data_IF_086993119898
#
_entry.id   IF_086993119898
#
_cell.length_a   1.000
_cell.length_b   1.000
_cell.length_c   1.000
_cell.angle_alpha   90.00
_cell.angle_beta   90.00
_cell.angle_gamma   90.00
#
_symmetry.space_group_name_H-M   'P 1'
#
loop_
_entity.id
_entity.type
_entity.pdbx_description
1 polymer ?
#
# COMPACT_ATOMS: atom_id res chain seq x y z
N UNK A 1 17.72 -3.05 -11.38
CA UNK A 1 18.22 -2.89 -9.88
C UNK A 1 17.29 -2.61 -9.26
N UNK A 2 16.49 -3.42 -8.47
CA UNK A 2 15.22 -3.30 -7.76
C UNK A 2 14.77 -1.67 -6.91
N UNK A 3 13.62 -1.62 -7.01
CA UNK A 3 12.63 0.08 -5.78
C UNK A 3 12.81 -0.57 -4.36
N UNK A 4 12.86 -1.71 -4.31
CA UNK A 4 12.54 -2.04 -3.05
C UNK A 4 12.81 -1.62 -1.93
N UNK A 5 11.80 -1.25 -0.91
CA UNK A 5 12.51 0.02 0.53
C UNK A 5 12.14 -0.48 1.88
N UNK A 6 12.91 -0.56 2.79
CA UNK A 6 12.68 -1.01 3.86
C UNK A 6 12.34 0.90 4.93
N UNK A 7 10.92 0.81 5.08
CA UNK A 7 10.75 1.78 5.99
C UNK A 7 10.58 1.75 7.40
N UNK A 8 11.12 2.44 8.19
CA UNK A 8 10.61 2.97 9.51
C UNK A 8 9.74 3.99 9.70
N UNK A 9 8.75 3.74 10.30
CA UNK A 9 7.94 4.83 10.46
C UNK A 9 7.61 4.98 11.49
N UNK A 10 7.80 6.35 12.58
CA UNK A 10 7.32 6.30 13.61
C UNK A 10 6.25 7.66 13.76
N UNK A 11 5.71 7.42 14.49
CA UNK A 11 4.34 8.33 14.54
C UNK A 11 4.05 8.45 15.86
N UNK A 12 5.05 9.92 16.33
CA UNK A 12 5.12 10.02 17.49
C UNK A 12 3.76 10.25 18.24
N UNK A 13 3.50 11.14 19.44
CA UNK A 13 2.04 11.27 20.09
C UNK A 13 2.01 12.72 19.37
N UNK A 14 0.99 12.81 19.06
CA UNK A 14 0.34 13.75 18.18
C UNK A 14 -1.24 14.10 18.73
N UNK A 15 -1.17 15.92 18.53
CA UNK A 15 -2.46 16.17 19.53
C UNK A 15 -3.19 16.13 18.38
N UNK A 16 -3.19 16.34 17.02
CA UNK A 16 -4.29 16.22 16.00
C UNK A 16 -4.33 15.24 14.96
N UNK A 17 -5.28 14.61 14.30
CA UNK A 17 -4.65 13.70 13.33
C UNK A 17 -4.10 14.37 12.02
N UNK A 18 -3.26 13.67 11.10
CA UNK A 18 -3.32 13.85 10.26
C UNK A 18 -4.31 14.02 8.78
N UNK A 19 -5.20 13.80 9.45
CA UNK A 19 -6.46 13.53 8.26
C UNK A 19 -7.78 13.11 9.14
N UNK A 20 -8.97 13.46 8.74
CA UNK A 20 -10.49 12.96 8.95
C UNK A 20 -11.24 12.21 7.79
N UNK A 21 -11.10 11.03 8.04
CA UNK A 21 -11.83 10.62 6.98
C UNK A 21 -13.00 10.99 6.50
N UNK A 22 -13.35 11.30 5.45
CA UNK A 22 -14.44 11.80 4.50
C UNK A 22 -15.24 10.85 4.43
N UNK A 23 -14.94 9.60 4.44
CA UNK A 23 -15.94 8.58 3.98
C UNK A 23 -16.98 8.03 5.66
N UNK A 24 -15.81 8.69 6.26
CA UNK A 24 -16.76 7.75 7.81
C UNK A 24 -16.38 8.73 9.09
N UNK A 25 -15.83 9.76 8.89
CA UNK A 25 -15.70 10.78 9.83
C UNK A 25 -14.23 10.38 10.86
N UNK A 26 -13.56 9.44 10.58
CA UNK A 26 -12.71 8.63 11.48
C UNK A 26 -11.34 9.67 11.62
N UNK A 27 -10.70 10.09 12.26
CA UNK A 27 -9.55 10.46 12.14
C UNK A 27 -8.52 9.41 12.03
N UNK A 28 -7.59 10.04 11.55
CA UNK A 28 -6.67 8.88 10.61
C UNK A 28 -5.14 9.60 11.19
N UNK A 29 -4.22 8.43 11.27
CA UNK A 29 -2.69 8.63 12.02
C UNK A 29 -2.08 8.75 10.06
N UNK A 30 -2.55 8.04 9.12
CA UNK A 30 -2.14 7.89 7.72
C UNK A 30 -2.97 7.61 7.34
N UNK A 31 -3.40 8.30 5.72
CA UNK A 31 -4.76 8.30 4.86
C UNK A 31 -5.06 7.30 4.27
N UNK A 32 -6.31 7.00 3.80
CA UNK A 32 -6.66 6.10 2.93
C UNK A 32 -5.95 5.59 1.63
N UNK A 33 -4.88 4.38 1.43
CA UNK A 33 -4.51 4.21 -0.02
C UNK A 33 -4.04 3.05 0.28
N UNK A 34 -3.75 2.60 -1.09
CA UNK A 34 -3.14 1.18 -1.86
C UNK A 34 -1.60 1.74 -1.87
N UNK A 35 -0.81 0.26 -1.65
CA UNK A 35 0.20 0.62 -2.57
C UNK A 35 0.76 0.49 -3.69
N UNK A 36 2.02 1.26 -3.95
CA UNK A 36 2.29 1.21 -5.66
C UNK A 36 2.96 -0.46 -6.05
N UNK A 37 3.48 -0.93 -4.99
CA UNK A 37 4.32 -2.20 -5.66
C UNK A 37 3.65 -3.42 -5.64
N UNK A 38 4.23 -4.27 -6.01
CA UNK A 38 3.55 -5.84 -5.96
C UNK A 38 3.08 -5.99 -4.80
N UNK A 39 4.19 -6.28 -3.60
CA UNK A 39 3.18 -6.54 -1.98
C UNK A 39 4.16 -5.45 -1.01
N UNK A 40 3.61 -5.75 -0.10
CA UNK A 40 3.88 -4.96 0.99
C UNK A 40 4.41 -5.86 2.13
N UNK A 41 5.38 -6.22 2.88
CA UNK A 41 5.42 -6.75 4.37
C UNK A 41 5.72 -6.12 5.66
N UNK A 42 4.46 -5.79 6.23
CA UNK A 42 4.24 -5.19 7.41
C UNK A 42 4.64 -5.44 8.69
N UNK A 43 5.55 -4.87 9.77
CA UNK A 43 5.51 -4.80 10.70
C UNK A 43 4.71 -3.89 11.67
N UNK A 44 3.77 -4.00 12.56
CA UNK A 44 3.19 -3.18 13.72
C UNK A 44 3.76 -3.55 14.69
N UNK A 45 3.70 -2.33 15.53
CA UNK A 45 3.87 -2.68 17.23
C UNK A 45 2.33 -3.27 17.77
N UNK A 46 2.68 -3.49 18.81
CA UNK A 46 1.49 -3.65 19.55
C UNK A 46 0.00 -2.37 19.71
N UNK A 47 0.33 -1.32 19.44
CA UNK A 47 -0.51 -0.35 19.27
C UNK A 47 -1.56 -0.87 18.11
N UNK A 48 -1.14 -1.31 17.35
CA UNK A 48 -1.98 -1.65 16.29
C UNK A 48 -2.35 -0.37 15.30
N UNK A 49 -3.81 -0.23 15.03
CA UNK A 49 -4.14 0.57 14.75
C UNK A 49 -4.80 0.59 12.74
N UNK A 50 -3.70 -0.52 12.33
CA UNK A 50 -4.16 -0.40 10.95
C UNK A 50 -5.39 -1.07 10.81
N UNK A 51 -6.15 -0.62 9.68
CA UNK A 51 -7.49 -1.26 9.07
C UNK A 51 -7.27 -1.36 7.54
N UNK A 52 -8.01 -2.49 7.19
CA UNK A 52 -7.98 -3.02 5.94
C UNK A 52 -9.15 -2.24 5.46
N UNK A 53 -9.59 -1.94 4.14
CA UNK A 53 -11.43 -1.84 3.93
C UNK A 53 -11.75 -3.34 2.64
N UNK A 54 -12.45 -4.22 3.24
CA UNK A 54 -13.45 -5.30 2.39
C UNK A 54 -14.05 -4.30 1.36
N UNK A 55 -13.09 -4.66 -0.05
CA UNK A 55 -14.01 -4.30 -1.27
C UNK A 55 -15.73 -4.63 -2.00
N UNK A 56 -16.20 -5.71 -1.20
CA UNK A 56 -17.33 -5.82 -1.71
C UNK A 56 -18.57 -4.90 -0.66
N UNK A 57 -17.82 -4.98 0.76
CA UNK A 57 -19.11 -4.38 1.67
C UNK A 57 -18.43 -2.86 1.93
N UNK A 58 -17.80 -2.73 1.61
CA UNK A 58 -16.47 -1.17 2.26
C UNK A 58 -16.32 -1.36 3.56
N UNK A 59 -16.59 -2.02 4.43
CA UNK A 59 -16.38 -1.83 6.15
C UNK A 59 -14.71 -1.94 6.11
N UNK A 60 -14.80 -1.12 6.96
CA UNK A 60 -13.11 -1.15 7.75
C UNK A 60 -12.96 -2.69 8.89
N UNK A 61 -12.27 -3.24 8.80
CA UNK A 61 -11.65 -4.27 9.57
C UNK A 61 -10.30 -4.14 10.10
N UNK A 62 -10.16 -4.31 11.55
CA UNK A 62 -9.06 -3.74 12.19
C UNK A 62 -8.06 -5.31 11.88
N UNK A 63 -6.54 -5.08 11.79
CA UNK A 63 -5.80 -5.97 11.89
C UNK A 63 -5.04 -6.20 13.26
N UNK A 64 -5.28 -6.99 13.49
CA UNK A 64 -5.15 -7.16 15.55
C UNK A 64 -3.15 -7.57 14.99
N UNK A 65 -2.78 -6.62 15.93
CA UNK A 65 -0.97 -6.82 16.32
C UNK A 65 -1.33 -8.56 16.66
N UNK A 66 -0.06 -9.02 16.11
CA UNK A 66 0.37 -10.71 16.42
C UNK A 66 2.00 -10.40 16.51
N UNK A 67 2.80 -10.54 17.78
CA UNK A 67 4.03 -10.43 17.95
C UNK A 67 4.76 -11.63 16.95
N UNK A 68 4.13 -12.51 16.48
CA UNK A 68 4.66 -14.12 15.38
C UNK A 68 4.59 -13.71 14.06
N UNK A 69 3.64 -12.54 13.75
CA UNK A 69 3.42 -12.53 12.49
C UNK A 69 3.36 -11.35 11.80
N UNK A 70 3.78 -11.32 10.47
CA UNK A 70 4.25 -9.64 9.49
C UNK A 70 2.92 -10.05 8.62
N UNK A 71 1.89 -8.65 8.65
CA UNK A 71 1.03 -8.41 7.48
C UNK A 71 1.79 -8.42 6.19
N UNK A 72 0.78 -9.17 5.34
CA UNK A 72 1.02 -9.04 3.85
C UNK A 72 -0.58 -8.28 3.33
N UNK A 73 0.18 -7.71 1.86
CA UNK A 73 -0.54 -7.01 1.26
C UNK A 73 -0.15 -6.71 0.03
N UNK A 74 -1.41 -6.78 -0.99
CA UNK A 74 -0.91 -6.94 -2.54
C UNK A 74 -0.77 -5.18 -3.18
N UNK A 75 -0.38 -4.71 -3.82
CA UNK A 75 -0.16 -3.47 -4.50
C UNK A 75 -0.90 -3.69 -5.78
N UNK A 76 -0.57 -1.95 -6.26
CA UNK A 76 -1.08 -1.84 -7.34
C UNK A 76 -0.38 -2.22 -8.84
N UNK A 77 1.23 -2.69 -8.72
CA UNK A 77 1.56 -3.41 -10.00
C UNK A 77 1.35 -5.02 -9.81
N UNK A 78 0.89 -5.71 -8.64
CA UNK A 78 0.45 -7.11 -8.86
C UNK A 78 -1.04 -6.53 -9.43
N UNK A 79 -1.69 -6.20 -9.02
CA UNK A 79 -3.57 -5.68 -9.65
C UNK A 79 -3.63 -5.87 -10.67
N UNK A 80 -2.67 -4.99 -11.50
CA UNK A 80 -2.43 -4.54 -13.33
C UNK A 80 -1.63 -5.78 -13.65
N UNK A 81 -0.58 -6.31 -12.96
CA UNK A 81 0.00 -7.52 -13.65
C UNK A 81 -0.89 -8.88 -13.86
N UNK A 82 -1.97 -8.90 -12.41
CA UNK A 82 -2.42 -10.35 -12.24
C UNK A 82 -3.91 -9.73 -13.14
N UNK A 83 -4.02 -8.95 -13.81
CA UNK A 83 -5.32 -8.65 -14.74
C UNK A 83 -6.52 -8.93 -13.70
N UNK A 84 -5.97 -8.18 -12.20
CA UNK A 84 -7.13 -7.69 -10.98
C UNK A 84 -7.39 -9.29 -10.83
N UNK A 85 -6.74 -10.27 -10.68
CA UNK A 85 -7.07 -11.48 -9.79
C UNK A 85 -6.42 -11.28 -8.61
N UNK A 86 -5.11 -10.40 -8.33
CA UNK A 86 -4.60 -10.00 -7.03
C UNK A 86 -5.10 -8.09 -6.64
N UNK A 87 -6.51 -8.29 -6.35
CA UNK A 87 -6.56 -7.36 -5.79
C UNK A 87 -5.97 -6.07 -4.67
N UNK A 88 -5.31 -4.53 -5.27
CA UNK A 88 -4.66 -3.77 -4.11
C UNK A 88 -5.53 -3.12 -2.83
N UNK A 89 -5.44 -3.57 -1.86
CA UNK A 89 -6.44 -3.46 -0.63
C UNK A 89 -6.02 -1.90 -0.13
N UNK A 90 -7.37 -1.40 -0.14
CA UNK A 90 -7.02 0.06 0.46
C UNK A 90 -7.24 -0.41 2.15
N UNK A 91 -5.98 0.31 2.70
CA UNK A 91 -5.46 0.48 3.75
C UNK A 91 -5.69 1.90 4.67
N UNK A 92 -5.51 1.65 5.72
CA UNK A 92 -5.80 3.53 6.92
C UNK A 92 -4.96 3.29 8.20
N UNK A 93 -3.87 4.10 8.34
CA UNK A 93 -4.35 3.80 10.09
C UNK A 93 -4.87 4.74 10.97
N UNK A 94 -5.36 4.28 11.70
CA UNK A 94 -6.13 5.21 13.11
C UNK A 94 -5.15 5.80 13.51
N UNK A 95 -5.58 7.37 13.81
CA UNK A 95 -4.78 8.37 14.39
C UNK A 95 -5.13 7.45 16.52
N UNK A 96 -4.04 7.78 16.44
CA UNK A 96 -3.60 7.41 18.03
C UNK A 96 -2.90 8.46 19.29
N UNK A 97 -3.49 9.03 20.05
CA UNK A 97 -2.65 9.75 21.44
C UNK A 97 -1.65 9.54 21.89
N UNK A 98 -0.87 8.20 21.40
CA UNK A 98 0.09 7.27 21.68
C UNK A 98 1.03 7.08 20.63
N UNK A 99 2.46 7.26 20.77
CA UNK A 99 3.30 7.19 19.75
C UNK A 99 3.12 5.16 19.46
N UNK A 100 3.46 5.60 18.52
CA UNK A 100 3.10 4.05 17.53
C UNK A 100 4.77 3.95 16.26
N UNK A 101 5.26 2.88 16.35
CA UNK A 101 6.08 2.01 15.27
C UNK A 101 5.57 1.10 14.56
N UNK A 102 6.03 1.27 12.93
CA UNK A 102 5.54 0.42 11.68
C UNK A 102 7.14 0.20 10.76
N UNK A 103 7.26 -1.20 10.70
CA UNK A 103 8.36 -1.50 9.78
C UNK A 103 7.75 -2.14 8.14
N UNK A 104 7.39 -1.03 7.43
CA UNK A 104 7.09 -2.02 5.82
C UNK A 104 8.24 -2.11 5.08
N UNK A 105 8.34 -3.42 4.46
CA UNK A 105 9.38 -3.72 3.19
C UNK A 105 8.48 -3.54 1.97
N UNK A 106 8.65 -2.51 1.37
CA UNK A 106 7.93 -2.23 0.26
C UNK A 106 8.38 -3.10 -1.37
N UNK A 107 7.88 -4.08 -1.30
CA UNK A 107 8.21 -5.08 -2.23
C UNK A 107 8.12 -4.55 -3.89
N UNK A 108 9.08 -3.75 -4.55
CA UNK A 108 9.24 -2.85 -6.16
C UNK A 108 10.18 -3.55 -7.03
N UNK A 109 8.96 -3.46 -8.37
CA UNK A 109 10.09 -3.93 -9.43
C UNK A 109 11.21 -2.98 -9.40
N UNK A 110 11.81 -3.28 -10.47
CA UNK A 110 12.96 -1.96 -11.16
C UNK A 110 12.25 -0.73 -12.09
N UNK A 111 12.81 0.30 -12.11
CA UNK A 111 12.32 1.12 -13.20
C UNK A 111 12.06 1.11 -14.73
N UNK A 112 12.83 0.27 -15.16
CA UNK A 112 13.10 -0.65 -16.48
C UNK A 112 12.02 -1.57 -16.55
N UNK A 113 11.35 -2.27 -15.58
CA UNK A 113 10.25 -3.43 -15.33
C UNK A 113 9.23 -3.03 -16.39
N UNK A 114 8.65 -3.86 -17.26
CA UNK A 114 8.16 -3.76 -18.66
C UNK A 114 6.67 -4.16 -17.96
N UNK A 115 5.83 -3.32 -17.34
CA UNK A 115 4.62 -3.67 -16.88
C UNK A 115 3.44 -4.42 -17.65
N UNK A 116 3.62 -5.76 -18.03
CA UNK A 116 3.04 -6.33 -18.97
C UNK A 116 1.81 -7.47 -18.41
N UNK A 117 0.81 -6.99 -19.16
CA UNK A 117 -0.54 -7.51 -18.27
C UNK A 117 -0.74 -9.21 -18.63
N UNK A 118 -0.07 -9.66 -19.41
CA UNK A 118 0.16 -11.17 -20.01
C UNK A 118 1.60 -12.06 -19.09
N UNK A 119 2.07 -10.90 -18.21
CA UNK A 119 3.26 -11.43 -17.40
C UNK A 119 3.18 -12.95 -16.55
N UNK A 120 2.03 -13.04 -16.29
CA UNK A 120 1.34 -14.04 -15.24
C UNK A 120 0.61 -15.22 -15.85
N UNK A 121 0.57 -15.21 -17.67
CA UNK A 121 -0.49 -15.98 -18.46
C UNK A 121 0.49 -16.62 -19.60
N UNK A 122 1.85 -16.32 -19.42
CA UNK A 122 2.89 -16.99 -20.51
C UNK A 122 2.43 -17.09 -21.87
N UNK A 123 1.67 -16.49 -22.60
CA UNK A 123 1.44 -16.49 -23.92
C UNK A 123 1.80 -15.64 -24.52
N UNK A 124 2.96 -15.92 -25.42
CA UNK A 124 3.66 -15.73 -25.49
C UNK A 124 3.28 -14.27 -26.56
N UNK A 125 2.50 -13.55 -26.54
CA UNK A 125 2.52 -11.72 -26.64
C UNK A 125 3.20 -10.84 -26.20
N UNK A 126 4.17 -10.18 -26.70
CA UNK A 126 4.63 -9.39 -26.15
C UNK A 126 4.23 -7.95 -27.02
N UNK A 127 3.75 -7.38 -26.30
CA UNK A 127 2.98 -5.94 -26.33
C UNK A 127 3.92 -5.03 -26.78
N UNK A 128 4.42 -4.62 -27.49
CA UNK A 128 5.73 -3.78 -27.82
C UNK A 128 5.50 -2.42 -27.14
N UNK A 129 4.32 -2.01 -26.59
CA UNK A 129 3.93 -0.84 -26.25
C UNK A 129 3.64 -0.61 -24.87
N UNK A 130 4.14 -1.68 -24.03
CA UNK A 130 4.34 -1.90 -22.76
C UNK A 130 4.68 -0.68 -21.99
N UNK A 131 3.71 -0.06 -21.03
CA UNK A 131 4.85 0.50 -20.20
C UNK A 131 5.27 0.66 -19.01
N UNK A 132 6.85 1.25 -18.88
CA UNK A 132 7.24 0.66 -18.17
C UNK A 132 7.20 1.37 -16.17
N UNK A 133 7.75 0.44 -15.40
CA UNK A 133 7.22 0.67 -14.19
C UNK A 133 7.68 1.85 -13.16
N UNK A 134 8.74 3.02 -14.10
CA UNK A 134 8.62 4.25 -13.46
C UNK A 134 7.51 5.44 -14.16
N UNK A 135 6.76 4.66 -14.94
CA UNK A 135 6.11 5.61 -15.73
C UNK A 135 4.18 5.50 -14.73
N UNK A 136 4.28 3.77 -14.78
CA UNK A 136 3.12 3.29 -13.91
C UNK A 136 3.27 3.97 -12.45
N UNK A 137 4.35 4.09 -11.65
CA UNK A 137 4.68 4.54 -10.03
C UNK A 137 4.28 5.70 -10.12
N UNK A 138 5.13 6.79 -11.22
CA UNK A 138 4.88 8.31 -11.09
C UNK A 138 3.12 8.39 -11.11
N UNK A 139 2.41 7.88 -12.05
CA UNK A 139 1.01 7.98 -12.15
C UNK A 139 0.31 8.14 -10.90
N UNK A 140 0.50 6.79 -9.78
CA UNK A 140 0.64 6.51 -8.85
C UNK A 140 0.75 7.28 -7.17
N UNK A 141 1.60 7.59 -7.89
CA UNK A 141 2.60 8.42 -6.70
C UNK A 141 1.65 10.31 -6.81
N UNK A 142 1.49 10.16 -7.89
CA UNK A 142 0.36 11.58 -7.95
C UNK A 142 -0.51 11.80 -7.22
N UNK A 143 -1.16 10.66 -6.75
CA UNK A 143 -2.54 10.81 -5.70
C UNK A 143 -2.47 10.77 -4.47
N UNK A 144 -0.98 10.35 -3.71
CA UNK A 144 -0.84 10.53 -2.53
C UNK A 144 -0.38 12.44 -2.07
N UNK A 145 -0.80 12.54 -0.93
CA UNK A 145 -0.84 14.31 -0.32
C UNK A 145 0.73 13.96 -0.50
N UNK A 146 1.44 13.53 -0.34
CA UNK A 146 3.36 13.33 0.18
C UNK A 146 3.31 14.25 -0.96
N UNK A 147 3.30 13.64 -2.19
CA UNK A 147 3.71 14.13 -3.40
C UNK A 147 3.09 14.74 -4.52
N UNK A 148 1.94 15.39 -3.85
CA UNK A 148 1.01 16.61 -4.35
C UNK A 148 2.18 17.88 -4.02
N UNK A 149 3.14 18.20 -5.06
CA UNK A 149 3.66 19.41 -5.28
C UNK A 149 2.85 20.22 -6.17
#
# INVERSE_FOLDING_TARGET
KTLSTLRFNYYPKQTRPVEISKQDGVPLGCETHVDSGIFTVLYQDKRGGLQVQNRKNKKWYNVPFNRNALVVNTGRALEFLSKNKFRATNHRVLWNKRERMSVPFFFEPSFDFKMDKHFLNNKGRRDNNVEIYEKFLNKSLKKFIEYKR
#
